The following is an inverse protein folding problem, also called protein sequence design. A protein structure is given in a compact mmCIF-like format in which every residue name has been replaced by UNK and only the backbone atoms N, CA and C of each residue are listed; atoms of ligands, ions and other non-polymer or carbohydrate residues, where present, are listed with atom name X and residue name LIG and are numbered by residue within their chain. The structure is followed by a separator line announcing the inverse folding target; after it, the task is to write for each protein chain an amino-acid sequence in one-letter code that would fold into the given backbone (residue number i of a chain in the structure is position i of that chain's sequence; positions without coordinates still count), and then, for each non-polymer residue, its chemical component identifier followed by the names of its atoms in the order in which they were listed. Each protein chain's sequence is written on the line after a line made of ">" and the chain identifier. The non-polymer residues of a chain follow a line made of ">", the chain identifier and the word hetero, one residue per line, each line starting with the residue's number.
data_IF_919182050461
#
_entry.id   IF_919182050461
#
_cell.length_a   1.000
_cell.length_b   1.000
_cell.length_c   1.000
_cell.angle_alpha   90.00
_cell.angle_beta   90.00
_cell.angle_gamma   90.00
#
_symmetry.space_group_name_H-M   'P 1'
#
loop_
_entity.id
_entity.type
_entity.pdbx_description
1 polymer ?
#
# COMPACT_ATOMS: atom_id res chain seq x y z
N UNK A 1 12.03 8.36 7.71
CA UNK A 1 12.69 9.49 8.78
C UNK A 1 13.82 8.71 9.50
N UNK A 2 14.70 10.20 9.59
CA UNK A 2 16.04 9.55 10.46
C UNK A 2 16.60 8.50 10.01
N UNK A 3 16.96 8.08 8.60
CA UNK A 3 17.80 6.78 8.55
C UNK A 3 18.34 7.51 7.16
N UNK A 4 19.30 6.35 6.84
CA UNK A 4 20.15 6.61 5.18
C UNK A 4 19.35 6.31 4.35
N UNK A 5 18.06 6.17 4.25
CA UNK A 5 17.25 6.57 3.51
C UNK A 5 16.48 7.86 2.28
N UNK A 6 17.06 7.81 1.21
CA UNK A 6 17.03 9.25 0.93
C UNK A 6 15.01 9.88 0.69
N UNK A 7 15.20 10.73 0.77
CA UNK A 7 13.60 12.05 0.59
C UNK A 7 13.70 12.25 -1.21
N UNK A 8 12.77 11.64 -1.86
CA UNK A 8 12.78 11.79 -3.21
C UNK A 8 11.70 12.16 -3.80
N UNK A 9 11.28 13.35 -5.00
CA UNK A 9 10.75 13.07 -5.86
C UNK A 9 11.00 12.40 -7.19
N UNK A 10 9.59 11.72 -6.94
CA UNK A 10 9.66 10.83 -8.47
C UNK A 10 8.43 11.39 -9.31
N UNK A 11 8.83 11.40 -10.41
CA UNK A 11 8.28 11.77 -11.82
C UNK A 11 7.22 10.94 -12.66
N UNK A 12 6.34 10.76 -12.29
CA UNK A 12 5.99 9.69 -13.53
C UNK A 12 5.81 9.83 -14.99
N UNK A 13 5.93 8.69 -16.01
CA UNK A 13 6.06 9.31 -17.32
C UNK A 13 4.47 9.66 -17.59
N UNK A 14 3.28 9.66 -17.22
CA UNK A 14 2.22 10.35 -17.29
C UNK A 14 2.23 12.15 -16.65
N UNK A 15 3.42 12.60 -15.92
CA UNK A 15 3.85 14.03 -15.62
C UNK A 15 3.43 13.81 -13.96
N UNK A 16 2.98 13.00 -13.59
CA UNK A 16 2.06 13.02 -11.83
C UNK A 16 4.00 13.54 -10.91
N UNK A 17 3.49 14.17 -10.13
CA UNK A 17 5.01 13.99 -9.20
C UNK A 17 4.24 13.36 -7.65
N UNK A 18 5.17 12.57 -7.21
CA UNK A 18 5.27 11.89 -5.81
C UNK A 18 6.20 12.30 -4.94
N UNK A 19 5.78 12.73 -3.73
CA UNK A 19 6.88 12.93 -2.77
C UNK A 19 6.80 12.08 -1.66
N UNK A 20 8.08 10.97 -1.24
CA UNK A 20 8.01 10.25 -0.48
C UNK A 20 9.58 9.77 0.14
N UNK A 21 10.00 9.36 1.26
CA UNK A 21 11.00 8.60 1.42
C UNK A 21 11.01 7.32 0.37
N UNK A 22 12.30 6.61 -0.05
CA UNK A 22 12.74 6.58 -0.87
C UNK A 22 12.80 4.63 0.21
N UNK A 23 11.67 4.06 0.17
CA UNK A 23 11.55 3.03 1.28
C UNK A 23 10.57 2.17 0.83
N UNK A 24 10.42 1.82 -0.63
CA UNK A 24 9.62 1.19 -1.06
C UNK A 24 7.94 1.34 -1.18
N UNK A 25 7.65 2.42 -0.33
CA UNK A 25 6.10 3.00 -0.37
C UNK A 25 5.75 3.36 -1.92
N UNK A 26 6.95 3.78 -2.22
CA UNK A 26 6.32 3.89 -4.22
C UNK A 26 6.97 3.11 -5.65
N UNK A 27 6.54 2.12 -5.16
CA UNK A 27 6.59 0.41 -5.85
C UNK A 27 5.18 0.69 -6.28
N UNK A 28 4.61 0.24 -5.84
CA UNK A 28 3.10 0.56 -6.74
C UNK A 28 2.61 1.67 -7.87
N UNK A 29 3.01 2.78 -7.22
CA UNK A 29 3.00 4.30 -8.26
C UNK A 29 4.09 3.29 -9.32
N UNK A 30 5.47 3.24 -8.83
CA UNK A 30 6.35 3.02 -10.01
C UNK A 30 5.52 1.82 -11.30
N UNK A 31 4.86 1.26 -10.73
CA UNK A 31 4.36 0.23 -11.78
C UNK A 31 3.61 0.16 -12.86
N UNK A 32 2.81 1.09 -11.57
CA UNK A 32 1.28 1.57 -12.22
C UNK A 32 1.34 2.54 -13.39
N UNK A 33 2.21 3.40 -13.26
CA UNK A 33 2.85 4.22 -14.30
C UNK A 33 3.96 4.69 -14.83
N UNK A 34 5.03 3.85 -14.02
CA UNK A 34 6.40 3.91 -14.63
C UNK A 34 6.78 5.54 -14.32
N UNK A 35 8.34 5.46 -14.02
CA UNK A 35 9.33 6.49 -13.49
C UNK A 35 9.36 7.08 -15.12
N UNK A 36 9.76 8.75 -14.88
CA UNK A 36 10.33 9.52 -15.93
C UNK A 36 11.41 10.01 -15.17
N UNK A 37 11.60 10.22 -14.00
CA UNK A 37 12.90 10.44 -13.55
C UNK A 37 12.61 10.42 -11.94
N UNK A 38 13.75 10.63 -11.20
CA UNK A 38 13.60 10.90 -9.67
C UNK A 38 14.58 11.97 -9.10
N UNK A 39 14.26 12.73 -8.50
CA UNK A 39 15.12 13.57 -7.41
C UNK A 39 15.50 13.23 -6.15
N UNK A 40 16.77 13.02 -5.59
CA UNK A 40 16.80 13.54 -4.13
C UNK A 40 16.53 15.29 -3.62
N UNK A 41 15.48 15.22 -2.65
CA UNK A 41 15.11 16.14 -1.82
C UNK A 41 16.40 17.26 -1.52
N UNK A 42 16.83 18.11 -1.80
CA UNK A 42 17.75 19.13 -1.37
C UNK A 42 17.23 19.74 -0.01
N UNK A 43 17.22 19.05 1.23
CA UNK A 43 16.74 20.11 2.46
C UNK A 43 17.29 20.89 2.82
N UNK A 44 18.30 21.45 2.41
CA UNK A 44 18.74 22.90 2.82
C UNK A 44 17.87 23.95 1.91
N UNK A 45 17.05 23.50 1.39
CA UNK A 45 16.24 24.49 0.58
C UNK A 45 14.75 24.32 0.50
N UNK A 46 14.61 22.77 0.93
CA UNK A 46 13.25 22.60 0.58
C UNK A 46 12.93 21.58 1.69
N UNK A 47 13.58 22.19 2.85
CA UNK A 47 12.98 22.18 4.29
C UNK A 47 12.04 23.45 4.32
N UNK A 48 10.83 22.98 5.16
CA UNK A 48 10.29 24.30 6.28
C UNK A 48 11.15 25.30 6.82
N UNK A 49 11.33 26.03 6.62
CA UNK A 49 11.69 27.06 7.41
C UNK A 49 11.74 27.02 8.78
N UNK A 50 12.55 27.08 10.12
CA UNK A 50 12.69 27.11 11.35
C UNK A 50 12.16 25.80 11.82
N UNK A 51 12.39 24.38 11.03
CA UNK A 51 11.96 23.26 11.59
C UNK A 51 13.30 22.18 11.87
N UNK A 52 14.40 22.81 11.61
CA UNK A 52 15.54 21.99 11.21
C UNK A 52 15.96 21.12 12.66
N UNK A 53 15.75 21.26 13.33
CA UNK A 53 15.66 20.99 15.05
C UNK A 53 14.80 19.88 14.94
N UNK A 54 13.51 19.55 13.89
CA UNK A 54 12.37 18.37 13.58
C UNK A 54 12.88 17.23 13.12
N UNK A 55 14.00 15.85 13.65
CA UNK A 55 13.73 15.34 13.08
C UNK A 55 13.36 14.13 12.72
N UNK A 56 12.29 13.72 13.26
CA UNK A 56 10.86 12.65 13.58
C UNK A 56 10.29 13.21 12.61
N UNK A 57 9.79 14.47 11.76
CA UNK A 57 8.40 14.64 11.22
C UNK A 57 8.59 15.42 9.39
N UNK A 58 9.30 14.90 8.82
CA UNK A 58 9.84 15.15 7.62
C UNK A 58 8.23 15.50 6.52
N UNK A 59 7.57 14.17 7.28
CA UNK A 59 6.35 14.56 6.28
C UNK A 59 5.79 16.13 5.98
N UNK A 60 5.61 16.40 7.10
CA UNK A 60 5.17 17.55 7.45
C UNK A 60 6.44 18.66 7.15
N UNK A 61 7.64 18.65 7.25
CA UNK A 61 8.90 19.37 6.87
C UNK A 61 9.27 19.83 5.91
N UNK A 62 9.56 18.89 5.37
CA UNK A 62 9.93 17.95 4.09
C UNK A 62 9.03 17.52 2.93
N UNK A 63 8.24 16.61 3.07
CA UNK A 63 7.38 16.00 1.91
C UNK A 63 6.31 16.79 1.68
N UNK A 64 5.60 17.69 2.22
CA UNK A 64 4.59 18.40 2.16
C UNK A 64 4.79 19.68 1.67
N UNK A 65 6.00 20.24 1.97
CA UNK A 65 6.65 21.66 2.16
C UNK A 65 7.13 21.16 0.15
N UNK A 66 7.65 20.68 0.26
CA UNK A 66 8.21 20.29 -0.85
C UNK A 66 7.29 20.13 -2.56
N UNK A 67 6.34 19.56 -1.85
CA UNK A 67 5.01 19.09 -2.69
C UNK A 67 4.64 20.36 -2.76
N UNK A 68 3.80 21.10 -1.93
CA UNK A 68 3.16 22.23 -1.93
C UNK A 68 4.05 23.47 -3.25
N UNK A 69 5.34 23.48 -3.05
CA UNK A 69 6.13 24.27 -3.89
C UNK A 69 5.88 23.95 -5.35
N UNK A 70 6.11 22.88 -5.29
CA UNK A 70 6.13 22.10 -7.22
C UNK A 70 4.56 22.08 -7.31
N UNK A 71 3.47 21.60 -6.59
CA UNK A 71 1.97 22.56 -6.87
C UNK A 71 1.93 23.80 -7.18
N UNK A 72 2.13 24.61 -6.23
CA UNK A 72 2.19 25.99 -6.72
C UNK A 72 3.20 26.65 -7.97
N UNK A 73 4.27 26.25 -8.25
CA UNK A 73 4.60 26.70 -9.25
C UNK A 73 5.86 27.48 -8.78
N UNK A 74 5.88 27.16 -7.19
CA UNK A 74 7.36 27.85 -6.41
C UNK A 74 8.49 27.78 -6.64
N UNK A 75 8.51 26.25 -6.79
CA UNK A 75 9.57 25.60 -7.62
C UNK A 75 9.46 24.90 -8.71
N UNK A 76 10.33 24.32 -9.92
CA UNK A 76 10.36 23.79 -10.50
C UNK A 76 11.26 22.23 -10.04
N UNK A 77 10.50 21.21 -11.19
CA UNK A 77 11.35 19.87 -10.46
C UNK A 77 13.24 19.87 -10.75
N UNK A 78 13.30 20.48 -10.87
CA UNK A 78 14.87 20.43 -11.03
C UNK A 78 15.71 21.74 -9.96
N UNK A 79 14.57 21.98 -9.33
CA UNK A 79 15.15 22.91 -7.99
C UNK A 79 14.83 22.06 -6.74
N UNK A 80 14.14 20.65 -7.04
CA UNK A 80 14.22 19.96 -6.07
C UNK A 80 15.54 19.59 -5.23
N UNK A 81 16.55 19.24 -6.20
CA UNK A 81 17.67 18.79 -5.58
C UNK A 81 18.32 17.84 -7.06
N UNK A 82 19.43 16.98 -6.69
CA UNK A 82 20.18 16.31 -7.57
C UNK A 82 19.43 15.21 -8.50
N UNK A 83 19.48 14.95 -9.76
CA UNK A 83 18.47 13.73 -10.48
C UNK A 83 19.85 12.53 -9.86
N UNK A 84 18.73 11.83 -9.50
CA UNK A 84 19.39 10.21 -9.37
C UNK A 84 18.71 9.68 -10.67
N UNK A 85 19.58 8.50 -10.31
CA UNK A 85 18.48 7.31 -11.36
C UNK A 85 17.47 6.98 -11.61
N UNK A 86 16.44 6.41 -12.56
CA UNK A 86 15.43 6.98 -12.55
C UNK A 86 14.32 5.56 -11.61
N UNK A 87 15.07 5.23 -10.43
CA UNK A 87 14.52 3.57 -9.69
C UNK A 87 14.14 4.08 -8.46
N UNK A 88 13.69 3.35 -8.12
CA UNK A 88 12.53 3.74 -6.24
C UNK A 88 13.60 2.02 -5.37
N UNK A 89 13.07 2.21 -4.78
CA UNK A 89 13.31 0.70 -3.99
C UNK A 89 12.34 0.19 -4.04
N UNK A 90 11.79 -0.93 -4.66
CA UNK A 90 11.09 -1.43 -4.96
C UNK A 90 11.18 -2.76 -4.01
N UNK A 91 9.56 -2.96 -3.39
CA UNK A 91 8.74 -4.00 -2.31
C UNK A 91 8.30 -5.20 -3.38
N UNK A 92 9.12 -5.96 -2.81
CA UNK A 92 8.26 -7.57 -3.60
C UNK A 92 7.11 -7.60 -3.03
N UNK A 93 6.27 -7.46 -3.99
CA UNK A 93 4.30 -7.37 -3.56
C UNK A 93 3.96 -8.36 -4.30
N UNK A 94 3.60 -9.59 -4.21
CA UNK A 94 3.19 -10.95 -4.69
C UNK A 94 1.95 -10.53 -5.11
N UNK A 95 1.55 -10.79 -6.23
CA UNK A 95 -0.26 -10.75 -6.51
C UNK A 95 -0.71 -12.11 -6.00
N UNK A 96 -2.16 -11.79 -5.63
CA UNK A 96 -2.86 -12.96 -5.47
C UNK A 96 -3.11 -14.00 -6.26
N UNK A 97 -3.09 -15.58 -6.56
CA UNK A 97 -3.08 -15.90 -7.37
C UNK A 97 -4.26 -16.80 -7.38
N UNK A 98 -4.88 -17.65 -8.19
CA UNK A 98 -6.31 -18.61 -8.43
C UNK A 98 -5.64 -19.88 -9.62
N UNK A 99 -5.13 -20.97 -8.71
CA UNK A 99 -5.39 -22.01 -9.49
C UNK A 99 -5.88 -23.06 -8.74
N UNK A 100 -6.38 -24.44 -9.57
CA UNK A 100 -7.10 -25.44 -9.16
C UNK A 100 -8.20 -24.88 -8.00
N UNK A 101 -8.73 -24.21 -7.94
CA UNK A 101 -9.84 -23.53 -7.36
C UNK A 101 -9.23 -22.84 -5.98
N UNK A 102 -8.00 -23.21 -5.51
CA UNK A 102 -7.62 -22.49 -4.49
C UNK A 102 -7.03 -21.06 -5.00
N UNK A 103 -7.12 -20.22 -3.53
CA UNK A 103 -6.89 -18.82 -3.81
C UNK A 103 -5.45 -19.07 -3.08
N UNK A 104 -4.42 -18.38 -3.76
CA UNK A 104 -2.97 -18.02 -2.52
C UNK A 104 -2.87 -16.73 -2.56
N UNK A 105 -2.41 -15.91 -1.48
CA UNK A 105 -2.05 -14.54 -1.24
C UNK A 105 -1.54 -14.27 0.14
N UNK A 106 -1.09 -12.86 -0.04
CA UNK A 106 -0.71 -12.14 1.26
C UNK A 106 -1.73 -11.01 2.69
N UNK A 107 -1.42 -11.58 3.44
CA UNK A 107 -2.14 -10.41 4.20
C UNK A 107 -1.41 -8.82 4.36
N UNK A 108 -2.38 -8.08 3.53
CA UNK A 108 -1.81 -6.58 3.10
C UNK A 108 -2.52 -5.89 4.28
N UNK A 109 -1.52 -4.94 4.63
CA UNK A 109 -1.68 -4.13 5.49
C UNK A 109 -2.13 -4.32 7.01
N UNK A 110 -2.16 -5.47 7.36
CA UNK A 110 -2.02 -6.38 8.85
C UNK A 110 -3.81 -5.84 9.15
N UNK A 111 -3.77 -5.83 10.35
CA UNK A 111 -5.31 -6.32 10.90
C UNK A 111 -5.74 -4.89 11.44
N UNK A 112 -6.54 -4.33 10.74
CA UNK A 112 -7.36 -3.23 11.31
C UNK A 112 -7.92 -2.74 12.65
N UNK A 113 -8.13 -1.79 12.70
CA UNK A 113 -8.79 -1.35 14.28
C UNK A 113 -10.04 -2.00 14.52
N UNK A 114 -10.78 -2.47 14.00
CA UNK A 114 -12.10 -3.28 13.87
C UNK A 114 -12.07 -4.87 14.05
N UNK A 115 -10.25 -5.43 14.02
CA UNK A 115 -10.13 -6.70 13.41
C UNK A 115 -10.67 -7.40 12.06
N UNK A 116 -10.14 -6.49 11.16
CA UNK A 116 -10.65 -7.21 9.86
C UNK A 116 -9.49 -7.19 9.47
N UNK A 117 -9.25 -8.43 8.55
CA UNK A 117 -7.58 -8.23 8.17
C UNK A 117 -8.15 -8.72 6.61
N UNK A 118 -7.06 -8.00 5.84
CA UNK A 118 -7.25 -7.72 4.21
C UNK A 118 -6.29 -8.44 3.37
N UNK A 119 -6.92 -9.04 2.10
CA UNK A 119 -5.75 -9.93 1.48
C UNK A 119 -5.42 -9.21 0.29
N UNK A 120 -4.49 -9.38 -0.58
CA UNK A 120 -3.85 -8.98 -1.82
C UNK A 120 -5.03 -9.85 -2.80
N UNK A 121 -6.04 -10.37 -2.72
CA UNK A 121 -7.11 -11.34 -3.54
C UNK A 121 -7.84 -10.34 -4.13
N UNK A 122 -7.76 -9.88 -5.03
CA UNK A 122 -8.91 -8.59 -5.42
C UNK A 122 -10.32 -9.19 -5.93
N UNK A 123 -11.17 -8.54 -5.89
CA UNK A 123 -12.62 -8.49 -6.33
C UNK A 123 -12.30 -9.80 -7.60
N UNK A 124 -11.79 -8.94 -9.04
CA UNK A 124 -11.70 -9.72 -10.12
C UNK A 124 -11.37 -10.91 -10.02
N UNK A 125 -9.94 -11.48 -9.27
CA UNK A 125 -9.67 -12.83 -8.80
C UNK A 125 -10.44 -13.71 -8.43
N UNK A 126 -11.06 -13.06 -7.61
CA UNK A 126 -12.03 -14.03 -6.49
C UNK A 126 -13.11 -14.47 -7.43
N UNK A 127 -13.73 -13.22 -8.57
CA UNK A 127 -14.79 -13.88 -8.91
C UNK A 127 -14.74 -15.03 -9.89
N UNK A 128 -13.38 -15.24 -10.04
CA UNK A 128 -13.33 -16.59 -10.90
C UNK A 128 -13.73 -17.81 -10.58
N UNK A 129 -13.74 -17.74 -9.40
CA UNK A 129 -14.64 -18.84 -8.68
C UNK A 129 -15.99 -19.05 -8.90
N UNK A 130 -16.25 -17.87 -9.37
CA UNK A 130 -17.97 -17.39 -9.55
C UNK A 130 -18.32 -18.14 -8.17
N UNK A 131 -18.23 -17.26 -7.06
CA UNK A 131 -18.65 -17.66 -5.43
C UNK A 131 -19.83 -16.69 -5.36
N UNK A 132 -21.09 -17.89 -4.59
CA UNK A 132 -21.83 -17.45 -4.11
C UNK A 132 -22.10 -17.22 -2.89
N UNK A 133 -22.76 -16.39 -2.19
CA UNK A 133 -23.27 -15.79 -0.59
C UNK A 133 -23.63 -17.30 -0.26
N UNK A 134 -23.21 -17.45 0.75
CA UNK A 134 -23.07 -19.02 1.98
C UNK A 134 -22.09 -20.02 1.53
N UNK A 135 -21.30 -19.62 0.67
CA UNK A 135 -20.60 -20.96 0.06
C UNK A 135 -19.29 -20.83 1.19
N UNK A 136 -19.10 -21.81 1.61
CA UNK A 136 -17.79 -21.92 2.69
C UNK A 136 -16.43 -22.30 2.20
N UNK A 137 -15.29 -21.13 2.55
CA UNK A 137 -14.37 -21.48 2.34
C UNK A 137 -13.42 -21.58 3.67
N UNK A 138 -12.43 -22.75 3.19
CA UNK A 138 -11.04 -23.26 4.21
C UNK A 138 -10.57 -22.25 4.24
N UNK A 139 -9.33 -21.55 4.98
CA UNK A 139 -8.62 -20.92 4.79
C UNK A 139 -7.54 -21.17 5.79
N UNK A 140 -6.44 -20.92 5.17
CA UNK A 140 -5.37 -21.15 6.24
C UNK A 140 -4.54 -19.79 6.63
N UNK A 141 -3.89 -19.29 7.22
CA UNK A 141 -3.39 -17.90 7.29
C UNK A 141 -1.96 -18.52 7.93
N UNK A 142 -0.35 -18.36 7.23
CA UNK A 142 0.74 -18.31 7.93
C UNK A 142 1.62 -17.60 8.09
N UNK A 143 2.82 -17.86 9.24
CA UNK A 143 3.64 -17.01 9.41
C UNK A 143 4.71 -17.76 9.24
N UNK A 144 5.33 -17.42 7.82
CA UNK A 144 6.92 -18.54 7.16
C UNK A 144 5.92 -19.90 7.23
N UNK A 145 6.47 -20.86 8.04
CA UNK A 145 5.51 -22.37 7.59
C UNK A 145 5.28 -22.26 8.66
N UNK A 146 5.09 -21.61 9.45
CA UNK A 146 3.84 -21.78 10.91
C UNK A 146 2.58 -21.44 10.47
N UNK A 147 1.12 -22.05 10.68
CA UNK A 147 -0.06 -21.96 10.32
C UNK A 147 0.00 -21.23 11.58
N UNK A 148 -0.85 -19.61 11.44
CA UNK A 148 -1.40 -18.85 12.76
C UNK A 148 -2.78 -18.55 13.08
N UNK A 149 -3.04 -19.05 12.01
CA UNK A 149 -4.66 -19.27 11.99
C UNK A 149 -5.27 -20.00 10.51
N UNK A 150 -6.37 -21.11 11.36
CA UNK A 150 -7.06 -21.96 10.57
C UNK A 150 -8.37 -21.88 10.72
N UNK A 151 -9.15 -22.24 9.82
CA UNK A 151 -10.87 -22.52 10.04
C UNK A 151 -11.01 -22.15 8.49
N UNK A 152 -12.46 -22.49 8.16
CA UNK A 152 -13.40 -22.58 7.69
C UNK A 152 -15.17 -21.14 7.99
N UNK A 153 -15.10 -20.60 6.86
CA UNK A 153 -16.45 -19.38 7.05
C UNK A 153 -16.86 -19.05 5.63
N UNK A 154 -17.89 -18.76 5.48
CA UNK A 154 -18.70 -18.42 4.61
C UNK A 154 -18.45 -17.13 3.98
N UNK A 155 -18.43 -16.83 2.72
CA UNK A 155 -18.63 -15.96 1.90
C UNK A 155 -20.06 -15.24 2.11
N UNK A 156 -20.28 -13.99 2.87
CA UNK A 156 -21.05 -12.74 3.19
C UNK A 156 -21.35 -11.51 2.22
N UNK A 157 -22.51 -11.04 2.51
CA UNK A 157 -22.57 -9.75 1.38
C UNK A 157 -21.91 -8.80 2.76
N UNK A 158 -22.22 -9.14 3.85
CA UNK A 158 -21.90 -7.80 5.10
C UNK A 158 -21.43 -8.89 6.30
N UNK A 159 -21.25 -8.08 7.31
CA UNK A 159 -21.00 -8.74 8.78
C UNK A 159 -22.31 -9.11 9.55
N UNK A 160 -23.56 -8.54 8.90
CA UNK A 160 -25.16 -9.07 9.53
C UNK A 160 -25.61 -10.25 8.80
N UNK A 161 -24.58 -10.74 7.70
CA UNK A 161 -25.39 -11.95 7.50
C UNK A 161 -24.61 -13.31 8.14
N UNK A 162 -24.09 -13.20 9.09
CA UNK A 162 -23.61 -14.07 10.33
C UNK A 162 -23.40 -13.93 11.35
N UNK A 163 -24.04 -15.07 12.77
CA UNK A 163 -23.73 -14.51 13.84
C UNK A 163 -23.03 -13.83 14.53
N UNK A 164 -23.37 -13.19 15.64
CA UNK A 164 -22.29 -12.39 16.32
C UNK A 164 -21.68 -13.15 16.91
N UNK A 165 -20.02 -12.72 16.95
CA UNK A 165 -18.80 -13.43 17.26
C UNK A 165 -18.92 -14.85 16.20
N UNK A 166 -19.53 -14.97 14.51
CA UNK A 166 -19.03 -15.97 14.15
C UNK A 166 -17.86 -14.96 12.91
N UNK A 167 -17.42 -15.99 12.58
CA UNK A 167 -16.08 -15.69 11.21
C UNK A 167 -17.01 -15.34 9.64
N UNK A 168 -16.86 -14.45 9.09
CA UNK A 168 -16.65 -14.29 7.29
C UNK A 168 -15.89 -13.91 6.67
N UNK A 169 -16.34 -14.28 5.46
CA UNK A 169 -15.28 -14.26 4.45
C UNK A 169 -16.13 -13.32 3.50
N UNK A 170 -15.81 -11.58 2.82
CA UNK A 170 -16.47 -10.86 2.04
C UNK A 170 -15.72 -9.71 1.09
N UNK A 171 -16.01 -9.43 0.55
CA UNK A 171 -15.50 -8.24 -0.49
C UNK A 171 -15.21 -6.59 0.12
N UNK A 172 -14.48 -6.19 0.95
CA UNK A 172 -14.58 -4.95 1.42
C UNK A 172 -14.68 -4.00 0.33
N UNK A 173 -14.86 -2.48 0.68
CA UNK A 173 -15.23 -0.98 -0.23
C UNK A 173 -13.76 -1.38 -0.72
N UNK A 174 -12.61 -1.64 -0.44
CA UNK A 174 -11.56 -1.16 -1.42
C UNK A 174 -11.00 -2.59 -2.59
N UNK A 175 -12.29 -3.29 -2.41
CA UNK A 175 -12.18 -4.38 -3.62
C UNK A 175 -11.34 -5.14 -3.20
N UNK A 176 -10.77 -5.43 -1.81
CA UNK A 176 -10.16 -6.52 -1.73
C UNK A 176 -10.86 -7.81 -0.64
N UNK A 177 -10.78 -8.93 -1.13
CA UNK A 177 -10.99 -10.17 0.00
C UNK A 177 -10.95 -9.93 1.47
N UNK A 178 -12.01 -9.65 1.96
CA UNK A 178 -10.98 -9.46 3.41
C UNK A 178 -12.17 -10.67 4.45
N UNK A 179 -11.08 -10.70 5.42
CA UNK A 179 -11.73 -11.88 6.78
C UNK A 179 -11.96 -10.97 7.83
N UNK A 180 -13.09 -10.98 8.22
CA UNK A 180 -13.70 -10.74 9.49
C UNK A 180 -14.75 -11.31 10.61
N UNK A 181 -14.74 -10.81 11.99
CA UNK A 181 -15.56 -11.63 13.10
C UNK A 181 -16.48 -10.54 12.85
N UNK A 182 -18.34 -10.83 12.97
CA UNK A 182 -19.35 -10.02 13.71
C UNK A 182 -19.19 -9.59 14.98
#
# INVERSE_FOLDING_TARGET
>A
VGTARKSVVLKTKNGLYFVSPDNGTLSGVADAYGISAVREIDETVNRRPNTEWAHTFHGRDVYSYTGARLAAGVISFEQVGPLLEPEVIQLEISAGTYEERAFEGQVAGGVDRLGNIYFNIDRELFERDKPEYGDIYEIAITNRERIVWEGAMPYAKSFGAVAVGENLLFIYSSGLLSFAIN
#
